data_IF_900905926128
#
_entry.id   IF_900905926128
#
_cell.length_a   1.000
_cell.length_b   1.000
_cell.length_c   1.000
_cell.angle_alpha   90.00
_cell.angle_beta   90.00
_cell.angle_gamma   90.00
#
_symmetry.space_group_name_H-M   'P 1'
#
loop_
_entity.id
_entity.type
_entity.pdbx_description
1 polymer ?
#
# COMPACT_ATOMS: atom_id res chain seq x y z
N UNK A 1 29.45 16.62 8.34
CA UNK A 1 28.58 15.03 8.10
C UNK A 1 27.99 14.86 7.12
N UNK A 2 28.08 13.83 6.20
CA UNK A 2 27.43 13.73 5.26
C UNK A 2 26.03 12.54 5.95
N UNK A 3 25.22 13.24 5.43
CA UNK A 3 23.99 12.40 5.77
C UNK A 3 24.12 11.52 4.67
N UNK A 4 24.57 10.36 5.01
CA UNK A 4 24.68 9.12 4.18
C UNK A 4 23.15 8.85 4.16
N UNK A 5 22.08 8.70 3.29
CA UNK A 5 20.49 8.71 3.48
C UNK A 5 20.59 6.68 3.20
N UNK A 6 20.01 6.42 3.55
CA UNK A 6 20.28 4.70 3.58
C UNK A 6 19.56 4.55 1.96
N UNK A 7 20.50 3.14 1.50
CA UNK A 7 20.37 2.81 0.71
C UNK A 7 18.92 2.14 0.39
N UNK A 8 17.96 2.22 -0.99
CA UNK A 8 17.03 1.26 -0.60
C UNK A 8 17.10 0.40 -1.52
N UNK A 9 16.07 -0.64 -0.24
CA UNK A 9 15.80 -1.69 -0.66
C UNK A 9 14.86 -2.11 -2.20
N UNK A 10 13.79 -1.24 -1.57
CA UNK A 10 12.50 -1.87 -2.52
C UNK A 10 11.69 -0.35 -2.70
N UNK A 11 10.83 -0.03 -3.94
CA UNK A 11 9.91 0.91 -4.23
C UNK A 11 8.61 0.31 -4.27
N UNK A 12 7.92 0.45 -3.89
CA UNK A 12 6.42 0.11 -4.12
C UNK A 12 5.68 1.35 -4.54
N UNK A 13 4.71 0.96 -5.18
CA UNK A 13 3.60 1.51 -5.78
C UNK A 13 2.03 1.04 -4.86
N UNK A 14 1.65 2.21 -4.61
CA UNK A 14 0.45 1.89 -3.63
C UNK A 14 -0.46 2.67 -3.71
N UNK A 15 -2.00 2.36 -4.33
CA UNK A 15 -3.18 3.32 -3.91
C UNK A 15 -3.93 3.62 -2.77
N UNK A 16 -4.54 4.70 -2.87
CA UNK A 16 -5.58 5.19 -1.90
C UNK A 16 -6.89 5.22 -2.49
N UNK A 17 -7.59 4.27 -2.00
CA UNK A 17 -9.55 4.12 -3.13
C UNK A 17 -10.17 4.04 -1.99
N UNK A 18 -11.51 4.25 -2.39
CA UNK A 18 -12.41 4.53 -1.77
C UNK A 18 -13.32 5.39 -1.99
N UNK A 19 -14.85 5.83 -1.35
CA UNK A 19 -15.85 6.70 -1.98
C UNK A 19 -14.90 8.63 -1.83
N UNK A 20 -15.87 9.81 -1.85
CA UNK A 20 -15.19 10.79 -1.73
C UNK A 20 -15.50 10.92 -0.29
N UNK A 21 -15.02 11.84 -0.03
CA UNK A 21 -15.58 12.35 1.93
C UNK A 21 -14.80 11.05 2.80
N UNK A 22 -14.36 9.68 2.24
CA UNK A 22 -13.71 9.24 3.58
C UNK A 22 -12.97 9.53 4.41
N UNK A 23 -12.09 10.33 3.61
CA UNK A 23 -10.56 11.10 4.30
C UNK A 23 -9.46 10.35 3.06
N UNK A 24 -9.12 9.77 2.43
CA UNK A 24 -8.34 9.32 1.57
C UNK A 24 -6.85 10.50 1.48
N UNK A 25 -7.55 11.17 1.20
CA UNK A 25 -6.32 12.51 1.10
C UNK A 25 -5.93 12.91 2.18
N UNK A 26 -6.80 13.20 3.57
CA UNK A 26 -5.97 13.22 5.10
C UNK A 26 -5.38 12.45 5.43
N UNK A 27 -5.59 10.52 5.42
CA UNK A 27 -4.71 10.12 5.38
C UNK A 27 -3.23 9.86 4.69
N UNK A 28 -3.12 10.16 3.58
CA UNK A 28 -1.98 10.31 2.71
C UNK A 28 -0.92 11.63 4.07
N UNK A 29 -1.62 13.06 3.88
CA UNK A 29 -1.02 14.07 4.22
C UNK A 29 -0.57 13.66 5.97
N UNK A 30 -1.16 12.89 6.60
CA UNK A 30 -1.14 12.54 7.95
C UNK A 30 0.50 11.34 8.51
N UNK A 31 -0.33 10.42 7.15
CA UNK A 31 1.16 9.87 6.66
C UNK A 31 2.34 10.27 6.31
N UNK A 32 2.69 11.04 5.41
CA UNK A 32 4.02 11.88 4.99
C UNK A 32 3.91 13.33 5.98
N UNK A 33 3.24 13.70 6.43
CA UNK A 33 3.65 15.00 7.15
C UNK A 33 3.76 15.10 8.71
N UNK A 34 2.58 13.93 9.37
CA UNK A 34 2.59 13.73 10.61
C UNK A 34 1.90 14.89 10.88
N UNK A 35 -0.02 15.39 10.19
CA UNK A 35 -0.22 16.72 10.54
C UNK A 35 -1.65 16.42 9.97
N UNK A 36 -2.81 16.80 10.69
CA UNK A 36 -4.46 16.78 9.49
C UNK A 36 -4.42 17.71 8.56
N UNK A 37 -5.14 17.77 7.87
CA UNK A 37 -5.19 18.97 6.73
C UNK A 37 -6.98 19.13 6.70
N UNK A 38 -7.11 20.28 7.79
CA UNK A 38 -8.41 20.47 7.84
C UNK A 38 -9.09 21.50 6.07
N UNK A 39 -7.99 21.61 5.92
CA UNK A 39 -8.60 22.26 4.57
C UNK A 39 -8.49 21.12 3.27
N UNK A 40 -8.93 20.01 3.38
CA UNK A 40 -9.29 19.41 2.31
C UNK A 40 -10.31 19.27 1.20
N UNK A 41 -9.87 19.79 0.32
CA UNK A 41 -10.53 20.07 -0.59
C UNK A 41 -10.73 18.90 -1.76
N UNK A 42 -11.86 18.61 -2.07
CA UNK A 42 -12.47 17.24 -3.18
C UNK A 42 -11.10 17.10 -4.17
N UNK A 43 -10.77 16.14 -3.89
CA UNK A 43 -9.74 15.29 -4.90
C UNK A 43 -9.90 15.58 -6.17
N UNK A 44 -9.42 16.16 -7.16
CA UNK A 44 -9.70 16.37 -8.97
C UNK A 44 -8.78 15.43 -9.73
N UNK A 45 -8.56 14.28 -10.14
CA UNK A 45 -8.13 12.95 -10.38
C UNK A 45 -7.48 12.57 -9.63
N UNK A 46 -6.23 12.82 -9.47
CA UNK A 46 -5.00 11.94 -8.35
C UNK A 46 -3.90 12.58 -8.01
N UNK A 47 -3.85 12.53 -6.42
CA UNK A 47 -2.28 13.39 -6.17
C UNK A 47 -1.53 12.07 -5.74
N UNK A 48 -0.01 12.56 -5.69
CA UNK A 48 1.09 11.97 -5.39
C UNK A 48 1.75 12.38 -4.28
N UNK A 49 2.21 11.46 -3.48
CA UNK A 49 2.82 11.64 -2.04
C UNK A 49 3.84 10.01 -1.99
N UNK A 50 4.75 10.33 -1.55
CA UNK A 50 6.04 9.25 -1.09
C UNK A 50 6.54 9.33 -0.18
N UNK A 51 7.08 8.29 0.68
CA UNK A 51 7.84 8.20 2.00
C UNK A 51 8.21 7.03 1.71
N UNK A 52 9.68 7.62 2.74
CA UNK A 52 10.55 6.20 2.67
C UNK A 52 10.26 5.54 4.50
N UNK A 53 10.08 4.15 4.69
CA UNK A 53 10.07 3.64 5.78
C UNK A 53 10.90 2.20 5.81
N UNK A 54 11.02 2.37 7.15
CA UNK A 54 11.72 1.13 7.20
C UNK A 54 10.79 -0.57 7.91
N UNK A 55 10.72 -1.51 6.93
CA UNK A 55 10.28 -2.51 7.19
C UNK A 55 11.04 -3.80 7.38
N UNK A 56 11.12 -4.38 8.76
CA UNK A 56 12.01 -5.15 9.28
C UNK A 56 13.34 -5.07 8.52
N UNK A 57 14.14 -3.83 9.04
CA UNK A 57 15.50 -3.69 8.57
C UNK A 57 15.57 -3.44 7.17
N UNK A 58 14.78 -3.19 6.40
CA UNK A 58 14.80 -2.95 4.81
C UNK A 58 14.38 -1.63 4.55
N UNK A 59 14.46 -0.63 3.88
CA UNK A 59 14.12 1.30 3.61
C UNK A 59 13.52 0.69 2.28
N UNK A 60 12.17 0.94 2.46
CA UNK A 60 10.82 0.72 1.19
C UNK A 60 10.74 2.42 1.05
N UNK A 61 11.08 2.33 -0.16
CA UNK A 61 10.02 3.82 -0.76
C UNK A 61 8.31 3.30 -0.84
N UNK A 62 7.65 4.15 -0.27
CA UNK A 62 6.32 4.01 -0.76
C UNK A 62 6.21 4.84 -1.80
N UNK A 63 5.57 4.89 -3.16
CA UNK A 63 4.82 5.51 -3.78
C UNK A 63 3.40 5.52 -3.80
N UNK A 64 2.51 6.35 -3.65
CA UNK A 64 1.42 6.31 -3.25
C UNK A 64 0.44 7.39 -4.07
N UNK A 65 -0.68 6.53 -4.51
CA UNK A 65 -1.37 7.18 -5.59
C UNK A 65 -2.71 7.72 -5.10
N UNK A 66 -2.82 8.93 -4.22
CA UNK A 66 -4.57 9.33 -4.03
C UNK A 66 -5.41 9.60 -4.87
N UNK A 67 -6.58 8.19 -4.61
CA UNK A 67 -7.67 8.66 -5.87
C UNK A 67 -8.75 9.66 -5.92
N UNK A 68 -9.26 10.23 -6.54
CA UNK A 68 -10.39 10.79 -6.75
C UNK A 68 -11.38 9.79 -6.39
N UNK A 69 -12.25 10.47 -4.92
CA UNK A 69 -13.58 9.23 -4.73
C UNK A 69 -15.04 8.90 -5.48
N UNK A 70 -14.77 10.39 -6.24
CA UNK A 70 -16.33 10.74 -6.65
C UNK A 70 -16.07 9.74 -8.18
N UNK A 71 -17.31 8.49 -8.32
CA UNK A 71 -17.91 8.08 -9.65
C UNK A 71 -17.89 9.15 -10.85
N UNK A 72 -17.48 10.33 -11.25
CA UNK A 72 -17.14 11.18 -12.20
C UNK A 72 -15.76 10.72 -12.92
N UNK A 73 -14.75 10.67 -12.12
CA UNK A 73 -13.51 10.66 -12.16
C UNK A 73 -13.13 9.53 -11.86
N UNK A 74 -13.76 8.37 -11.86
CA UNK A 74 -13.56 6.89 -11.77
C UNK A 74 -12.90 5.83 -13.19
N UNK A 75 -13.03 6.82 -14.35
CA UNK A 75 -12.99 6.38 -15.66
C UNK A 75 -11.23 7.01 -15.59
N UNK A 76 -10.47 8.12 -14.95
CA UNK A 76 -9.20 8.65 -14.72
C UNK A 76 -8.39 7.70 -13.64
N UNK A 77 -9.30 7.44 -12.69
CA UNK A 77 -8.62 7.05 -11.77
C UNK A 77 -7.92 5.31 -12.44
N UNK A 78 -8.72 4.40 -13.04
CA UNK A 78 -8.72 3.78 -14.10
C UNK A 78 -6.87 3.43 -14.58
N UNK A 79 -6.45 4.19 -14.67
CA UNK A 79 -5.01 3.78 -15.60
C UNK A 79 -4.31 3.97 -14.50
N UNK A 80 -3.80 4.35 -13.02
CA UNK A 80 -3.24 4.42 -12.36
C UNK A 80 -3.53 2.84 -11.39
N UNK A 81 -4.15 2.24 -11.49
CA UNK A 81 -5.00 0.91 -10.84
C UNK A 81 -3.39 0.22 -11.14
N UNK A 82 -3.29 -0.10 -12.56
CA UNK A 82 -1.81 -0.84 -13.20
C UNK A 82 -0.79 -1.01 -12.63
N UNK A 83 0.10 -2.41 -12.23
CA UNK A 83 1.26 -2.60 -11.15
C UNK A 83 1.10 -1.79 -10.28
N UNK A 84 -0.34 -1.58 -9.12
CA UNK A 84 -0.04 -1.81 -7.98
C UNK A 84 0.00 -3.02 -7.22
N UNK A 85 1.17 -2.62 -6.30
CA UNK A 85 2.00 -3.75 -5.50
C UNK A 85 0.44 -3.57 -4.00
N UNK A 86 0.19 -2.71 -3.49
CA UNK A 86 -0.67 -2.78 -2.69
C UNK A 86 -1.72 -1.83 -2.32
N UNK A 87 -2.92 -1.77 -1.50
CA UNK A 87 -3.77 -0.69 -1.78
C UNK A 87 -4.37 -0.31 0.14
N UNK A 88 -4.75 0.97 -0.15
CA UNK A 88 -5.61 1.01 0.84
C UNK A 88 -6.80 1.42 0.70
N UNK A 89 -7.67 0.05 1.04
CA UNK A 89 -9.02 0.25 0.88
C UNK A 89 -10.26 1.30 1.88
N UNK A 90 -10.24 2.20 2.18
CA UNK A 90 -10.75 3.26 2.42
C UNK A 90 -12.68 3.37 2.61
N UNK A 91 -13.07 3.12 3.72
CA UNK A 91 -14.84 3.59 4.12
C UNK A 91 -14.66 4.72 5.37
N UNK A 92 -15.85 5.55 5.75
CA UNK A 92 -15.96 6.06 6.90
C UNK A 92 -16.98 5.42 7.59
N UNK A 93 -16.30 5.07 8.83
CA UNK A 93 -17.14 4.32 9.97
C UNK A 93 -18.51 5.31 10.56
N UNK A 94 -18.75 6.25 9.95
CA UNK A 94 -20.04 7.41 10.41
C UNK A 94 -20.99 7.58 8.57
N UNK A 95 -20.39 6.31 7.89
CA UNK A 95 -21.17 6.44 6.46
C UNK A 95 -21.64 4.78 6.29
N UNK A 96 -22.71 4.77 6.44
CA UNK A 96 -22.95 2.99 5.70
C UNK A 96 -23.13 3.07 4.29
N UNK A 97 -23.29 4.34 3.73
CA UNK A 97 -23.28 4.22 1.93
C UNK A 97 -21.81 4.14 1.35
N UNK A 98 -20.70 4.33 2.17
CA UNK A 98 -19.02 4.21 1.43
C UNK A 98 -18.63 2.85 2.02
N UNK A 99 -19.25 2.52 3.35
CA UNK A 99 -18.88 1.13 3.51
C UNK A 99 -19.87 -0.34 2.53
N UNK A 100 -20.73 -0.08 1.98
CA UNK A 100 -21.79 -0.67 0.83
C UNK A 100 -20.91 -0.17 -0.26
N UNK A 101 -20.37 0.52 -0.36
CA UNK A 101 -19.61 0.57 -1.67
C UNK A 101 -18.82 -0.27 -2.04
N UNK A 102 -17.61 -0.50 -0.85
CA UNK A 102 -16.35 -1.31 -0.49
C UNK A 102 -16.80 -2.78 -1.85
N UNK A 103 -17.53 -3.16 -1.90
CA UNK A 103 -17.29 -4.60 -2.59
C UNK A 103 -17.48 -4.37 -4.30
N UNK A 104 -17.49 -3.08 -4.95
CA UNK A 104 -17.31 -1.98 -6.20
C UNK A 104 -15.53 -1.96 -5.94
N UNK A 105 -15.57 -1.40 -4.78
CA UNK A 105 -13.86 -0.54 -5.07
C UNK A 105 -12.95 -2.20 -5.47
N UNK A 106 -13.54 -2.95 -4.59
CA UNK A 106 -12.46 -4.20 -4.36
C UNK A 106 -12.31 -4.84 -5.44
N UNK A 107 -13.52 -5.00 -6.38
CA UNK A 107 -13.73 -5.74 -7.38
C UNK A 107 -12.71 -5.03 -8.69
N UNK A 108 -13.08 -3.74 -8.51
CA UNK A 108 -11.89 -3.10 -9.73
C UNK A 108 -10.29 -3.13 -8.76
N UNK A 109 -10.12 -3.59 -7.76
CA UNK A 109 -8.80 -3.32 -7.44
C UNK A 109 -8.43 -4.17 -8.13
N UNK A 110 -8.72 -5.70 -7.48
CA UNK A 110 -8.47 -7.14 -8.29
C UNK A 110 -8.19 -7.17 -9.71
N UNK A 111 -9.21 -6.56 -10.74
CA UNK A 111 -9.72 -6.47 -12.00
C UNK A 111 -8.29 -5.52 -12.40
N UNK A 112 -8.47 -4.37 -12.09
CA UNK A 112 -7.39 -3.25 -12.75
C UNK A 112 -5.81 -3.60 -12.65
N UNK A 113 -5.90 -3.75 -11.37
CA UNK A 113 -3.91 -4.09 -10.81
C UNK A 113 -3.61 -5.15 -11.14
N UNK A 114 -3.82 -6.27 -9.75
CA UNK A 114 -3.48 -7.70 -9.99
C UNK A 114 -4.12 -8.37 -9.41
N UNK A 115 -5.02 -9.82 -9.55
CA UNK A 115 -5.52 -10.55 -8.32
C UNK A 115 -4.48 -10.73 -7.10
N UNK A 116 -3.25 -10.54 -7.20
CA UNK A 116 -2.33 -10.89 -6.48
C UNK A 116 -1.82 -8.90 -5.23
N UNK A 117 -2.70 -7.90 -5.61
CA UNK A 117 -2.74 -7.01 -4.69
C UNK A 117 -2.59 -6.82 -3.23
N UNK A 118 -1.94 -6.53 -2.66
CA UNK A 118 -1.98 -6.56 -1.07
C UNK A 118 -2.88 -5.25 -0.25
N UNK A 119 -4.38 -5.53 0.25
CA UNK A 119 -5.19 -4.39 0.24
C UNK A 119 -5.41 -4.86 2.11
N UNK A 120 -5.45 -3.27 2.52
CA UNK A 120 -5.48 -3.34 3.48
C UNK A 120 -6.67 -2.24 3.79
N UNK A 121 -7.79 -2.94 4.71
CA UNK A 121 -9.26 -2.32 4.42
C UNK A 121 -8.99 -1.44 5.84
N UNK A 122 -8.97 0.22 5.47
CA UNK A 122 -9.46 1.23 6.61
C UNK A 122 -10.46 1.51 6.46
N UNK A 123 -11.20 1.79 8.22
CA UNK A 123 -12.58 2.15 8.68
C UNK A 123 -11.82 3.22 9.23
N UNK A 124 -12.01 4.56 8.38
CA UNK A 124 -11.32 5.86 8.87
C UNK A 124 -12.73 6.47 9.36
N UNK A 125 -12.16 7.78 10.57
CA UNK A 125 -13.19 8.90 11.38
C UNK A 125 -13.34 7.83 12.29
N UNK A 126 -12.88 7.08 13.17
CA UNK A 126 -12.88 6.25 14.25
C UNK A 126 -12.76 7.41 15.43
N UNK A 127 -12.24 8.68 15.54
CA UNK A 127 -12.51 9.61 16.40
C UNK A 127 -14.61 10.50 16.66
N UNK A 128 -14.84 10.09 15.24
CA UNK A 128 -16.06 9.86 15.55
C UNK A 128 -16.86 9.02 15.89
N UNK A 129 -16.46 8.15 17.06
CA UNK A 129 -17.37 7.21 16.88
C UNK A 129 -18.34 6.68 17.79
N UNK A 130 -19.45 8.28 18.18
CA UNK A 130 -20.10 8.19 18.87
C UNK A 130 -21.35 8.35 17.57
N UNK A 131 -20.53 9.08 16.22
CA UNK A 131 -21.34 8.86 15.16
C UNK A 131 -21.50 7.24 14.03
N UNK A 132 -21.53 6.38 14.87
CA UNK A 132 -20.76 5.26 14.17
C UNK A 132 -21.89 4.32 13.38
N UNK A 133 -22.20 4.34 12.20
CA UNK A 133 -22.71 3.36 11.43
C UNK A 133 -22.62 2.17 10.70
N UNK A 134 -21.61 2.15 11.16
CA UNK A 134 -20.86 0.53 10.71
C UNK A 134 -19.86 -0.10 11.85
N UNK A 135 -20.15 -0.86 12.30
CA UNK A 135 -19.68 -1.60 13.30
C UNK A 135 -18.62 -1.93 13.06
N UNK A 136 -17.21 -2.57 13.87
CA UNK A 136 -16.08 -3.02 14.02
C UNK A 136 -15.95 -4.49 13.34
N UNK A 137 -17.61 -5.49 14.24
CA UNK A 137 -17.74 -6.81 13.93
C UNK A 137 -18.07 -6.89 12.19
N UNK A 138 -18.90 -6.05 11.64
CA UNK A 138 -19.52 -6.65 10.04
C UNK A 138 -18.03 -6.20 9.51
N UNK A 139 -17.61 -5.15 9.36
CA UNK A 139 -16.39 -4.61 9.34
C UNK A 139 -15.40 -5.84 8.52
N UNK A 140 -14.99 -6.66 9.69
CA UNK A 140 -14.01 -7.34 10.17
C UNK A 140 -14.86 -8.44 9.38
N UNK A 141 -15.72 -8.85 9.59
CA UNK A 141 -16.47 -9.93 8.98
C UNK A 141 -16.25 -9.93 7.64
N UNK A 142 -16.59 -8.57 6.68
CA UNK A 142 -16.16 -8.33 5.23
C UNK A 142 -14.93 -8.37 4.98
N UNK A 143 -13.98 -8.10 5.76
CA UNK A 143 -12.03 -8.26 5.66
C UNK A 143 -12.10 -9.81 5.62
N UNK A 144 -12.86 -10.74 6.23
CA UNK A 144 -12.54 -12.14 6.98
C UNK A 144 -12.65 -12.96 5.52
N UNK A 145 -13.67 -12.23 4.96
CA UNK A 145 -14.42 -12.88 3.58
C UNK A 145 -13.66 -12.46 2.32
N UNK A 146 -13.19 -11.86 2.46
CA UNK A 146 -12.41 -11.15 1.51
C UNK A 146 -10.52 -11.49 1.68
N UNK A 147 -10.45 -12.06 2.25
CA UNK A 147 -8.84 -11.84 2.98
C UNK A 147 -8.35 -10.89 2.94
N UNK A 148 -8.77 -9.72 3.66
CA UNK A 148 -7.90 -8.65 3.51
C UNK A 148 -8.27 -8.39 5.33
N UNK A 149 -6.75 -7.59 5.61
CA UNK A 149 -6.67 -7.21 7.01
C UNK A 149 -7.17 -5.78 7.26
N UNK A 150 -7.32 -5.93 8.03
CA UNK A 150 -8.45 -4.95 8.56
C UNK A 150 -7.75 -3.99 10.27
N UNK A 151 -8.11 -2.50 9.54
CA UNK A 151 -8.09 -1.41 10.80
C UNK A 151 -8.83 -0.70 10.81
N UNK A 152 -8.98 -0.15 11.71
CA UNK A 152 -9.82 1.05 11.55
C UNK A 152 -8.92 2.39 12.26
N UNK A 153 -9.12 3.38 11.51
CA UNK A 153 -7.75 4.18 11.53
C UNK A 153 -8.32 6.05 12.28
N UNK A 154 -8.24 6.94 12.42
CA UNK A 154 -8.68 8.31 12.79
C UNK A 154 -7.25 9.05 11.67
N UNK A 155 -7.58 10.05 10.85
CA UNK A 155 -6.84 11.02 9.98
C UNK A 155 -6.74 12.08 10.78
N UNK A 156 -7.03 12.49 11.69
CA UNK A 156 -7.26 13.30 12.28
C UNK A 156 -6.31 13.69 14.29
N UNK A 157 -6.59 12.20 13.86
CA UNK A 157 -5.31 12.16 15.94
C UNK A 157 -4.32 10.92 15.18
N UNK A 158 -4.28 10.41 14.08
CA UNK A 158 -3.29 9.93 13.26
C UNK A 158 -3.55 8.26 14.25
N UNK A 159 -3.88 8.02 15.03
CA UNK A 159 -4.08 6.32 15.10
C UNK A 159 -4.38 5.39 14.08
N UNK A 160 -3.80 4.68 14.27
CA UNK A 160 -3.42 3.20 13.07
C UNK A 160 -3.06 3.72 11.43
N UNK A 161 -2.44 5.31 11.00
CA UNK A 161 -2.32 5.50 10.15
C UNK A 161 -1.28 5.20 9.41
N UNK A 162 -0.21 5.43 10.32
CA UNK A 162 1.06 4.85 9.57
C UNK A 162 1.21 2.92 9.67
N UNK A 163 0.56 2.55 10.78
CA UNK A 163 0.25 1.14 10.74
C UNK A 163 -0.80 0.15 9.59
N UNK A 164 -1.21 1.26 8.76
CA UNK A 164 -1.87 0.43 7.78
C UNK A 164 -1.00 0.46 6.38
N UNK A 165 -0.28 1.47 6.42
CA UNK A 165 1.26 1.49 5.52
C UNK A 165 2.11 0.82 5.84
N UNK A 166 2.69 0.50 6.88
CA UNK A 166 3.27 -0.64 6.98
C UNK A 166 3.10 -1.98 7.06
N UNK A 167 1.75 -2.29 7.41
CA UNK A 167 1.35 -3.87 7.46
C UNK A 167 1.36 -3.71 5.93
N UNK A 168 0.85 -3.15 4.69
CA UNK A 168 0.60 -3.22 3.76
C UNK A 168 2.06 -4.04 3.01
N UNK A 169 2.75 -2.51 3.35
CA UNK A 169 4.58 -2.72 3.07
C UNK A 169 5.13 -4.41 3.50
N UNK A 170 4.80 -4.99 4.61
CA UNK A 170 4.96 -5.63 5.43
C UNK A 170 4.82 -6.81 4.64
N UNK A 171 3.26 -7.13 4.50
CA UNK A 171 2.79 -7.79 3.65
C UNK A 171 3.71 -8.38 2.28
N UNK A 172 3.57 -7.31 1.70
CA UNK A 172 4.15 -7.59 0.32
C UNK A 172 5.70 -7.80 0.41
N UNK A 173 6.27 -7.55 1.41
CA UNK A 173 7.94 -7.87 1.57
C UNK A 173 7.41 -9.62 1.92
N UNK A 174 7.11 -9.94 2.74
CA UNK A 174 6.51 -11.51 3.37
C UNK A 174 6.51 -12.54 1.82
N UNK A 175 5.38 -11.88 0.65
CA UNK A 175 4.70 -12.45 -0.24
C UNK A 175 6.28 -12.51 -1.29
N UNK A 176 6.95 -11.60 -1.26
CA UNK A 176 8.61 -11.75 -1.94
C UNK A 176 9.78 -12.94 -1.12
N UNK A 177 9.36 -12.45 -0.04
CA UNK A 177 10.08 -13.35 0.81
C UNK A 177 9.49 -14.89 0.63
N UNK A 178 8.70 -15.38 0.74
CA UNK A 178 8.07 -16.61 0.38
C UNK A 178 8.42 -17.06 -0.97
N UNK A 179 8.52 -16.46 -1.98
CA UNK A 179 8.25 -16.52 -3.66
C UNK A 179 6.50 -16.25 -4.15
N UNK A 180 5.72 -15.76 -3.14
CA UNK A 180 4.37 -15.67 -4.02
C UNK A 180 4.35 -14.61 -4.77
N UNK A 181 5.37 -13.71 -4.48
CA UNK A 181 5.27 -12.50 -5.34
C UNK A 181 7.22 -12.13 -6.48
N UNK A 182 6.91 -12.32 -7.30
CA UNK A 182 8.11 -12.00 -8.13
C UNK A 182 8.16 -10.42 -8.19
N UNK A 183 8.85 -9.76 -7.84
CA UNK A 183 9.23 -8.37 -7.91
C UNK A 183 9.89 -8.37 -9.78
N UNK A 184 9.95 -8.87 -10.35
CA UNK A 184 10.54 -8.66 -11.74
C UNK A 184 9.56 -8.97 -12.67
N UNK A 185 8.13 -9.63 -12.33
CA UNK A 185 7.34 -9.66 -13.31
C UNK A 185 6.42 -8.77 -13.25
N UNK A 186 6.43 -8.22 -14.91
CA UNK A 186 5.62 -7.53 -15.62
C UNK A 186 4.27 -6.97 -14.55
N UNK A 187 4.45 -5.56 -14.14
CA UNK A 187 3.23 -5.47 -13.61
C UNK A 187 3.11 -5.27 -12.12
N UNK A 188 4.00 -5.89 -11.11
CA UNK A 188 4.33 -6.46 -9.88
C UNK A 188 4.00 -5.03 -8.95
N UNK A 189 4.20 -3.70 -9.78
CA UNK A 189 4.53 -2.71 -9.05
C UNK A 189 5.34 -2.53 -7.92
N UNK A 190 6.70 -3.14 -8.45
CA UNK A 190 7.31 -3.70 -6.97
C UNK A 190 8.89 -3.43 -7.80
N UNK A 191 9.86 -2.13 -7.23
CA UNK A 191 11.03 -1.85 -7.97
C UNK A 191 12.02 -2.49 -7.56
N UNK A 192 13.34 -2.94 -7.43
CA UNK A 192 14.12 -3.12 -6.55
C UNK A 192 15.02 -1.40 -6.87
N UNK A 193 15.32 -1.02 -5.26
CA UNK A 193 16.73 -0.09 -5.10
C UNK A 193 17.51 0.08 -5.40
N UNK A 194 18.47 1.15 -4.62
CA UNK A 194 19.78 1.33 -5.59
C UNK A 194 20.74 -0.26 -4.73
N UNK A 195 20.07 -0.59 -3.26
CA UNK A 195 20.86 -1.72 -2.50
C UNK A 195 20.97 -2.67 -3.20
N UNK A 196 19.50 -3.34 -3.27
CA UNK A 196 19.36 -4.75 -3.87
C UNK A 196 20.03 -5.08 -5.48
N UNK A 197 19.73 -3.63 -6.45
CA UNK A 197 20.91 -3.49 -7.54
C UNK A 197 22.38 -3.71 -7.38
N UNK A 198 22.67 -3.29 -6.41
CA UNK A 198 24.20 -3.59 -5.67
C UNK A 198 24.66 -5.09 -5.71
N UNK A 199 23.58 -5.69 -4.56
CA UNK A 199 23.83 -7.54 -4.77
C UNK A 199 23.26 -7.69 -5.56
N UNK A 200 23.32 -7.65 -6.31
CA UNK A 200 22.51 -8.56 -7.54
C UNK A 200 23.85 -8.36 -8.42
N UNK A 201 24.62 -7.37 -8.49
CA UNK A 201 25.33 -7.10 -9.28
C UNK A 201 26.81 -7.18 -8.99
N UNK A 202 27.30 -7.90 -7.47
CA UNK A 202 28.12 -8.59 -6.81
C UNK A 202 27.75 -10.18 -7.53
N UNK A 203 29.12 -10.68 -8.26
CA UNK A 203 29.11 -11.79 -8.75
C UNK A 203 29.20 -12.58 -7.70
N UNK A 204 28.88 -13.91 -7.55
CA UNK A 204 28.79 -14.71 -6.37
C UNK A 204 30.39 -15.42 -6.62
N UNK A 205 31.15 -14.52 -6.03
CA UNK A 205 32.54 -15.19 -5.75
C UNK A 205 32.97 -16.63 -5.41
N UNK A 206 33.22 -17.30 -7.06
CA UNK A 206 33.52 -18.40 -6.94
C UNK A 206 33.53 -19.57 -5.87
N UNK A 207 32.89 -20.86 -5.63
CA UNK A 207 33.63 -22.01 -5.14
C UNK A 207 34.59 -22.29 -6.22
N UNK A 208 35.72 -22.04 -6.67
CA UNK A 208 36.55 -22.62 -7.12
C UNK A 208 37.53 -23.78 -6.12
N UNK A 209 37.66 -25.15 -6.47
CA UNK A 209 37.99 -26.11 -7.45
C UNK A 209 38.15 -27.07 -6.52
N UNK A 210 38.01 -28.71 -7.28
CA UNK A 210 38.73 -29.79 -7.30
C UNK A 210 38.47 -30.21 -9.00
N UNK A 211 39.39 -29.88 -9.34
CA UNK A 211 38.92 -30.51 -10.83
C UNK A 211 39.95 -31.95 -10.40
N UNK A 212 39.23 -32.84 -10.46
CA UNK A 212 40.03 -34.55 -10.42
C UNK A 212 40.22 -34.61 -12.02
N UNK A 213 42.20 -34.50 -12.37
CA UNK A 213 42.42 -34.88 -13.40
C UNK A 213 42.61 -36.50 -13.69
N UNK A 214 41.95 -36.79 -14.53
CA UNK A 214 41.79 -38.38 -15.25
C UNK A 214 43.67 -38.40 -16.41
N UNK A 215 44.58 -39.16 -15.70
CA UNK A 215 45.67 -39.65 -16.00
C UNK A 215 45.72 -41.38 -16.44
N UNK A 216 45.80 -41.05 -18.03
CA UNK A 216 46.45 -42.90 -18.24
C UNK A 216 46.07 -43.57 -18.10
#
# INVERSE_FOLDING_TARGET
TLFVFPLLDFLFKFLVIGNAGTGKSCLLHQFIEKRFKDDSNHTIGVEFGSKIINVVNKYVKLQIWDTAGQERFRSVTRSYYRGAAGALLVYDITSRETYNALTNWLTDARMLASQNIVIILCGNKKDLDADREVTFLEASRFAQENELMFLETSALTGENVEEAFVQCARKILNKIESGELDPERMGSGIQYGDAALRQLRSPRRGQAESAQECGC
#
